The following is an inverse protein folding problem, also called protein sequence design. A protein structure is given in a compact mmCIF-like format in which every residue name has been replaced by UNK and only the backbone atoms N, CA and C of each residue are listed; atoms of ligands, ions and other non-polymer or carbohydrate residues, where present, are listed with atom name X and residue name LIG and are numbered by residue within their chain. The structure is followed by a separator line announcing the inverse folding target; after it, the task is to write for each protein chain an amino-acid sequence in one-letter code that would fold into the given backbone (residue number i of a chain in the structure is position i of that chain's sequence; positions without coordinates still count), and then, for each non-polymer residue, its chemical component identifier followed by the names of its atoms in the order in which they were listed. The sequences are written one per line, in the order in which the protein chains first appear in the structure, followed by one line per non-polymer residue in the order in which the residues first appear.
data_IF_904396850534
#
_entry.id   IF_904396850534
#
_cell.length_a   1.000
_cell.length_b   1.000
_cell.length_c   1.000
_cell.angle_alpha   90.00
_cell.angle_beta   90.00
_cell.angle_gamma   90.00
#
_symmetry.space_group_name_H-M   'P 1'
#
loop_
_entity.id
_entity.type
_entity.pdbx_description
1 polymer ?
#
# COMPACT_ATOMS: atom_id res chain seq x y z
N UNK A 1 2.71 10.51 1.03
CA UNK A 1 2.64 10.71 -0.19
C UNK A 1 0.89 10.97 -0.61
N UNK A 2 -0.30 10.26 -0.12
CA UNK A 2 -1.43 10.54 -0.46
C UNK A 2 -1.71 12.12 -0.16
N UNK A 3 -1.35 12.44 1.43
CA UNK A 3 -1.75 13.74 1.77
C UNK A 3 -1.45 14.27 0.83
N UNK A 4 0.22 14.32 0.82
CA UNK A 4 0.61 15.78 -0.28
C UNK A 4 0.02 15.74 -1.48
N UNK A 5 -0.54 14.49 -1.96
CA UNK A 5 -1.07 14.54 -3.58
C UNK A 5 -2.65 15.17 -3.43
N UNK A 6 -3.37 15.30 -1.84
CA UNK A 6 -4.55 16.06 -1.47
C UNK A 6 -3.93 17.57 -1.28
N UNK A 7 -2.96 17.89 -0.66
CA UNK A 7 -2.35 19.06 -0.98
C UNK A 7 -1.98 19.97 -2.24
N UNK A 8 -1.54 19.07 -2.88
CA UNK A 8 -0.72 19.50 -4.52
C UNK A 8 -2.47 19.92 -5.25
N UNK A 9 -3.51 18.74 -5.31
CA UNK A 9 -5.02 19.15 -6.12
C UNK A 9 -5.77 20.28 -5.11
N UNK A 10 -6.01 20.29 -4.19
CA UNK A 10 -6.52 21.67 -3.25
C UNK A 10 -5.91 22.97 -4.00
N UNK A 11 -3.95 22.78 -4.65
CA UNK A 11 -3.79 24.13 -4.16
C UNK A 11 -3.70 24.55 -6.41
N UNK A 12 -4.17 23.48 -6.55
CA UNK A 12 -3.62 23.72 -8.32
C UNK A 12 -5.49 23.65 -9.42
N UNK A 13 -5.32 24.77 -9.77
CA UNK A 13 -6.04 24.93 -11.12
C UNK A 13 -5.84 24.31 -12.41
N UNK A 14 -5.87 23.27 -13.27
CA UNK A 14 -5.74 22.97 -14.11
C UNK A 14 -6.06 23.92 -15.49
N UNK A 15 -4.86 24.56 -16.48
CA UNK A 15 -5.08 25.51 -17.56
C UNK A 15 -6.65 25.54 -17.55
N UNK A 16 -7.94 26.42 -18.13
CA UNK A 16 -8.71 26.33 -18.46
C UNK A 16 -9.70 25.41 -17.73
N UNK A 17 -9.72 25.34 -16.46
CA UNK A 17 -10.82 24.81 -15.76
C UNK A 17 -11.18 25.61 -14.60
N UNK A 18 -12.33 25.58 -14.72
CA UNK A 18 -13.25 26.51 -13.36
C UNK A 18 -13.16 26.23 -11.95
N UNK A 19 -12.19 25.06 -11.84
CA UNK A 19 -12.41 24.80 -10.16
C UNK A 19 -10.67 24.22 -10.01
N UNK A 20 -10.43 24.02 -8.84
CA UNK A 20 -9.14 23.21 -8.26
C UNK A 20 -9.11 21.70 -8.82
N UNK A 21 -8.12 20.95 -8.81
CA UNK A 21 -8.08 19.73 -9.14
C UNK A 21 -9.07 18.87 -8.21
N UNK A 22 -9.05 19.39 -6.99
CA UNK A 22 -9.50 18.87 -5.85
C UNK A 22 -10.91 18.74 -5.91
N UNK A 23 -11.75 19.44 -6.62
CA UNK A 23 -12.96 19.57 -7.16
C UNK A 23 -13.70 18.92 -8.11
N UNK A 24 -12.49 18.07 -9.11
CA UNK A 24 -13.09 17.14 -10.01
C UNK A 24 -13.59 15.54 -9.51
N UNK A 25 -14.69 15.65 -10.25
CA UNK A 25 -15.07 13.97 -10.05
C UNK A 25 -14.12 13.13 -10.59
N UNK A 26 -13.43 13.19 -11.22
CA UNK A 26 -11.77 12.14 -11.48
C UNK A 26 -10.72 12.20 -10.72
N UNK A 27 -11.03 13.13 -10.08
CA UNK A 27 -9.63 13.24 -9.10
C UNK A 27 -10.12 12.89 -8.10
N UNK A 28 -11.58 13.15 -7.34
CA UNK A 28 -11.83 12.51 -6.57
C UNK A 28 -11.89 10.83 -6.45
N UNK A 29 -12.67 10.39 -7.75
CA UNK A 29 -12.70 8.80 -7.74
C UNK A 29 -11.42 8.16 -7.81
N UNK A 30 -10.67 8.73 -7.96
CA UNK A 30 -9.04 8.14 -8.27
C UNK A 30 -8.21 7.85 -6.63
N UNK A 31 -7.96 9.58 -6.17
CA UNK A 31 -7.58 9.58 -4.95
C UNK A 31 -8.70 8.31 -3.86
N UNK A 32 -9.75 8.22 -3.77
CA UNK A 32 -11.00 7.86 -2.96
C UNK A 32 -10.68 6.19 -3.29
N UNK A 33 -10.28 5.33 -4.56
CA UNK A 33 -9.71 4.49 -5.04
C UNK A 33 -8.01 3.94 -4.08
N UNK A 34 -7.48 5.47 -4.50
CA UNK A 34 -5.95 4.73 -3.64
C UNK A 34 -6.41 4.56 -2.27
N UNK A 35 -6.87 5.79 -1.59
CA UNK A 35 -6.93 5.46 -0.10
C UNK A 35 -7.43 4.43 0.63
N UNK A 36 -8.65 3.54 -0.29
CA UNK A 36 -9.20 2.94 -0.30
C UNK A 36 -8.81 1.95 -0.05
N UNK A 37 -7.47 1.28 -1.19
CA UNK A 37 -6.44 -0.14 -1.05
C UNK A 37 -5.13 0.61 -0.20
N UNK A 38 -4.70 1.63 0.48
CA UNK A 38 -3.79 1.64 1.32
C UNK A 38 -4.70 1.57 2.46
N UNK A 39 -6.21 1.90 3.29
CA UNK A 39 -6.61 1.53 4.29
C UNK A 39 -6.56 0.04 4.38
N UNK A 40 -7.29 -0.74 3.40
CA UNK A 40 -7.42 -1.96 3.14
C UNK A 40 -5.79 -3.07 3.45
N UNK A 41 -5.14 -2.91 2.88
CA UNK A 41 -3.76 -3.18 3.07
C UNK A 41 -3.29 -3.12 4.64
N UNK A 42 -3.15 -2.07 5.03
CA UNK A 42 -3.02 -1.69 6.80
C UNK A 42 -4.03 -2.30 7.35
N UNK A 43 -5.19 -2.76 7.19
CA UNK A 43 -5.95 -3.08 8.24
C UNK A 43 -5.58 -5.01 8.35
N UNK A 44 -5.45 -5.10 7.10
CA UNK A 44 -4.88 -6.74 6.89
C UNK A 44 -3.70 -7.06 7.76
N UNK A 45 -2.36 -6.04 7.57
CA UNK A 45 -1.13 -6.06 8.18
C UNK A 45 -1.53 -5.98 9.90
N UNK A 46 -2.32 -5.15 10.20
CA UNK A 46 -2.45 -4.80 11.39
C UNK A 46 -3.18 -6.04 12.19
N UNK A 47 -4.64 -7.11 11.42
CA UNK A 47 -5.09 -8.35 11.77
C UNK A 47 -3.96 -9.01 11.83
N UNK A 48 -3.44 -9.40 11.03
CA UNK A 48 -1.98 -10.59 10.81
C UNK A 48 -0.71 -10.59 12.14
N UNK A 49 -0.61 -9.08 12.35
CA UNK A 49 0.23 -8.96 13.62
C UNK A 49 -0.36 -9.54 15.07
N UNK A 50 -1.74 -8.73 14.99
CA UNK A 50 -2.56 -9.05 16.16
C UNK A 50 -3.52 -10.45 16.61
N UNK A 51 -3.11 -11.22 15.43
CA UNK A 51 -3.13 -12.61 15.31
C UNK A 51 -1.82 -13.17 16.13
N UNK A 52 -0.97 -13.13 15.11
CA UNK A 52 0.17 -13.67 15.69
C UNK A 52 0.37 -13.30 17.21
N UNK A 53 0.22 -12.25 17.37
CA UNK A 53 0.80 -11.41 18.83
C UNK A 53 0.31 -12.70 20.10
N UNK A 54 -1.62 -12.63 19.48
CA UNK A 54 -1.99 -13.69 20.37
C UNK A 54 -1.92 -14.63 20.51
N UNK A 55 -1.60 -15.26 19.71
CA UNK A 55 -1.21 -16.86 19.39
C UNK A 55 0.04 -17.13 20.07
N UNK A 56 0.97 -16.28 19.78
CA UNK A 56 2.22 -16.43 21.10
C UNK A 56 2.30 -16.10 22.47
N UNK A 57 1.39 -15.71 22.53
CA UNK A 57 0.64 -15.09 24.19
C UNK A 57 0.26 -16.35 24.83
N UNK A 58 -0.58 -16.97 23.87
CA UNK A 58 -1.60 -18.30 24.57
C UNK A 58 -0.39 -19.53 24.53
N UNK A 59 0.25 -19.96 22.99
CA UNK A 59 1.07 -21.14 23.00
C UNK A 59 2.53 -20.71 22.88
N UNK A 60 3.00 -19.79 23.35
CA UNK A 60 4.15 -19.60 23.42
C UNK A 60 5.23 -19.91 21.98
N UNK A 61 4.52 -19.88 21.37
CA UNK A 61 4.75 -19.77 19.60
C UNK A 61 3.94 -19.41 18.29
N UNK A 62 4.12 -18.81 17.39
CA UNK A 62 3.23 -18.81 16.02
C UNK A 62 3.34 -19.71 15.18
N UNK A 63 2.16 -20.55 14.80
CA UNK A 63 1.95 -21.87 13.82
C UNK A 63 2.51 -21.06 12.60
N UNK A 64 2.74 -22.44 11.47
CA UNK A 64 3.32 -21.66 10.39
C UNK A 64 2.17 -20.85 9.30
N UNK A 65 0.77 -21.43 9.85
CA UNK A 65 0.27 -20.85 8.85
C UNK A 65 -0.01 -19.30 9.26
N UNK A 66 -0.25 -18.99 10.28
CA UNK A 66 -0.02 -17.57 10.99
C UNK A 66 1.41 -16.74 10.29
N UNK A 67 2.46 -17.25 10.49
CA UNK A 67 2.71 -16.70 10.37
C UNK A 67 3.70 -16.10 8.59
N UNK A 68 3.08 -16.81 7.77
CA UNK A 68 2.88 -17.11 5.93
C UNK A 68 2.03 -16.29 6.34
N UNK A 69 0.91 -15.99 6.79
CA UNK A 69 -0.53 -14.84 6.77
C UNK A 69 0.35 -13.45 6.84
N UNK A 70 1.36 -13.58 7.95
CA UNK A 70 1.93 -11.61 8.22
C UNK A 70 2.51 -11.71 7.09
N UNK A 71 3.80 -13.00 6.64
CA UNK A 71 4.14 -12.65 5.34
C UNK A 71 3.92 -12.32 4.53
N UNK A 72 2.49 -13.14 3.38
CA UNK A 72 1.79 -12.17 2.59
C UNK A 72 0.89 -11.00 2.90
N UNK A 73 0.72 -10.48 4.05
CA UNK A 73 -0.03 -9.72 4.36
C UNK A 73 1.40 -8.37 3.82
N UNK A 74 2.24 -8.74 4.80
CA UNK A 74 3.52 -7.75 4.59
C UNK A 74 3.96 -7.71 2.65
N UNK A 75 3.66 -9.13 1.73
CA UNK A 75 4.13 -8.70 0.82
C UNK A 75 3.48 -8.26 0.07
N UNK A 76 1.81 -8.56 0.78
CA UNK A 76 0.93 -7.53 -0.37
C UNK A 76 0.65 -5.91 -0.26
N UNK A 77 0.88 -5.51 1.00
CA UNK A 77 1.24 -4.11 1.01
C UNK A 77 2.51 -3.65 0.64
N UNK A 78 3.37 -4.04 0.43
CA UNK A 78 4.95 -3.24 -0.51
C UNK A 78 4.66 -3.56 -1.59
N UNK A 79 3.83 -4.66 -2.14
CA UNK A 79 3.68 -4.41 -3.80
C UNK A 79 2.42 -3.41 -4.58
N UNK A 80 1.36 -3.80 -2.93
CA UNK A 80 0.11 -2.51 -3.24
C UNK A 80 0.82 -1.36 -3.03
N UNK A 81 1.69 -0.84 -2.43
CA UNK A 81 2.39 0.42 -2.18
C UNK A 81 2.88 0.53 -3.09
N UNK A 82 4.05 0.22 -3.82
CA UNK A 82 4.24 0.74 -5.26
C UNK A 82 3.26 0.76 -5.94
N UNK A 83 2.20 0.23 -6.06
CA UNK A 83 1.23 0.75 -7.32
C UNK A 83 0.27 1.52 -6.41
N UNK A 84 0.12 1.90 -5.74
CA UNK A 84 -0.30 2.86 -5.04
C UNK A 84 0.85 4.33 -5.19
N UNK A 85 1.57 4.47 -5.04
CA UNK A 85 2.43 5.15 -5.32
C UNK A 85 3.24 5.55 -6.85
N UNK A 86 3.04 4.66 -7.80
CA UNK A 86 2.93 5.06 -9.54
C UNK A 86 1.52 5.45 -9.50
N UNK A 87 0.33 5.09 -8.59
CA UNK A 87 -0.78 6.03 -9.66
C UNK A 87 -1.09 7.27 -8.66
N UNK A 88 -0.49 7.74 -7.76
CA UNK A 88 -0.10 8.94 -6.42
C UNK A 88 0.89 10.03 -7.31
N UNK A 89 1.63 9.66 -7.87
CA UNK A 89 2.71 9.94 -8.76
C UNK A 89 2.19 10.69 -9.89
N UNK A 90 1.19 10.00 -10.47
CA UNK A 90 0.54 10.04 -11.86
C UNK A 90 -0.44 11.50 -12.06
N UNK A 91 -1.22 11.11 -10.81
CA UNK A 91 -2.22 12.00 -9.98
C UNK A 91 -1.74 12.89 -9.74
N UNK A 92 -0.42 13.31 -8.79
CA UNK A 92 0.10 14.73 -8.53
C UNK A 92 0.46 15.63 -10.10
N UNK A 93 0.62 14.92 -10.89
CA UNK A 93 1.40 15.39 -12.41
C UNK A 93 2.25 15.82 -12.93
N UNK A 94 2.59 16.98 -13.55
CA UNK A 94 4.10 17.69 -13.45
C UNK A 94 4.64 18.00 -12.56
N UNK A 95 3.98 18.39 -11.12
CA UNK A 95 4.83 18.37 -9.40
C UNK A 95 5.31 17.46 -9.11
N UNK A 96 5.00 16.08 -9.33
CA UNK A 96 5.56 14.68 -8.99
C UNK A 96 6.83 14.63 -9.25
N UNK A 97 7.68 15.67 -10.73
CA UNK A 97 8.67 15.95 -10.73
C UNK A 97 9.77 16.51 -10.95
N UNK A 98 8.96 17.45 -9.71
CA UNK A 98 10.19 18.05 -8.65
C UNK A 98 10.78 17.01 -7.44
N UNK A 99 11.93 17.65 -6.57
CA UNK A 99 12.33 17.10 -6.04
C UNK A 99 11.38 17.16 -4.48
N UNK A 100 11.29 16.64 -4.10
CA UNK A 100 10.01 16.33 -2.71
C UNK A 100 9.67 15.20 -2.66
N UNK A 101 8.31 14.90 -1.49
CA UNK A 101 7.78 13.66 -1.07
C UNK A 101 7.20 12.93 -2.04
N UNK A 102 7.29 13.34 -2.70
CA UNK A 102 6.39 12.98 -3.36
C UNK A 102 6.92 11.75 -4.30
N UNK A 103 8.22 12.32 -4.99
CA UNK A 103 9.33 11.71 -5.55
C UNK A 103 10.10 10.56 -4.88
N UNK A 104 10.06 11.22 -3.85
CA UNK A 104 10.77 10.55 -2.26
C UNK A 104 10.53 9.18 -2.24
N UNK A 105 9.02 9.72 -2.29
CA UNK A 105 7.68 8.05 -1.44
C UNK A 105 7.66 7.43 -2.28
N UNK A 106 7.60 7.92 -4.14
CA UNK A 106 7.59 6.87 -5.08
C UNK A 106 8.86 6.12 -5.04
N UNK A 107 9.89 6.74 -5.11
CA UNK A 107 11.56 5.84 -4.86
C UNK A 107 11.45 4.49 -3.85
N UNK A 108 10.99 5.29 -2.42
CA UNK A 108 11.26 4.46 -1.50
C UNK A 108 10.18 3.17 -1.30
N UNK A 109 9.17 3.51 -2.02
CA UNK A 109 8.07 2.48 -1.86
C UNK A 109 8.45 1.36 -3.27
N UNK A 110 8.83 1.47 -4.14
CA UNK A 110 9.39 0.51 -5.20
C UNK A 110 10.71 -0.09 -4.96
N UNK A 111 11.93 0.31 -3.72
CA UNK A 111 12.80 -0.15 -3.84
C UNK A 111 12.35 -0.67 -2.47
N UNK A 112 11.56 -0.60 -1.69
CA UNK A 112 10.64 -1.48 -0.89
C UNK A 112 10.19 -2.80 -0.83
N UNK A 113 9.52 -2.28 -2.54
CA UNK A 113 8.97 -3.54 -3.10
C UNK A 113 10.02 -4.94 -3.92
N UNK A 114 11.35 -4.43 -4.25
CA UNK A 114 12.14 -5.48 -4.53
C UNK A 114 12.86 -6.05 -3.02
N UNK A 115 12.79 -6.25 -2.12
CA UNK A 115 13.04 -6.68 -0.46
C UNK A 115 12.43 -8.00 -1.30
N UNK A 116 13.80 -9.05 -0.81
CA UNK A 116 13.18 -10.03 -0.45
C UNK A 116 12.18 -10.43 0.32
N UNK A 117 11.74 -10.44 1.40
CA UNK A 117 10.59 -10.94 1.93
C UNK A 117 9.13 -10.10 1.33
N UNK A 118 9.17 -9.39 0.28
CA UNK A 118 8.54 -9.10 -0.66
C UNK A 118 8.37 -10.38 -2.23
N UNK A 119 9.10 -10.69 -1.96
CA UNK A 119 9.19 -11.86 -3.23
C UNK A 119 7.85 -12.65 -3.50
N UNK A 120 7.47 -13.35 -4.49
CA UNK A 120 6.37 -14.75 -4.74
C UNK A 120 6.65 -15.59 -3.72
N UNK A 121 7.91 -16.05 -3.13
CA UNK A 121 7.78 -17.21 -1.73
C UNK A 121 6.44 -17.28 -1.24
N UNK A 122 6.30 -16.12 -0.55
CA UNK A 122 5.32 -15.44 0.67
C UNK A 122 4.17 -16.67 0.19
N UNK A 123 3.40 -15.57 -1.11
CA UNK A 123 1.96 -16.84 -1.51
C UNK A 123 2.09 -17.83 -1.71
N UNK A 124 3.12 -18.79 -2.16
CA UNK A 124 3.53 -19.95 -2.34
C UNK A 124 3.45 -20.58 -0.64
N UNK A 125 4.77 -20.30 -0.13
CA UNK A 125 4.19 -21.00 1.68
C UNK A 125 2.82 -20.65 2.31
N UNK A 126 2.51 -19.49 1.63
CA UNK A 126 0.75 -19.49 2.49
C UNK A 126 0.09 -20.45 1.53
N UNK A 127 0.21 -20.29 0.18
CA UNK A 127 -0.98 -21.66 0.25
C UNK A 127 -0.60 -23.10 0.26
N UNK A 128 0.70 -23.78 0.02
CA UNK A 128 1.29 -24.63 1.09
C UNK A 128 0.72 -24.72 2.19
N UNK A 129 0.62 -23.83 3.17
CA UNK A 129 0.42 -24.02 4.80
C UNK A 129 -1.26 -24.29 4.69
N UNK A 130 -1.80 -23.63 3.88
CA UNK A 130 -3.13 -23.81 3.76
C UNK A 130 -4.14 -25.18 3.29
N UNK A 131 -3.14 -25.75 2.24
CA UNK A 131 -3.37 -26.61 1.96
C UNK A 131 -3.08 -27.81 2.19
N UNK A 132 -2.20 -28.05 3.11
CA UNK A 132 -1.82 -29.47 3.95
C UNK A 132 -2.65 -29.47 4.37
N UNK A 133 -2.97 -30.58 4.29
CA UNK A 133 -4.00 -31.79 4.80
C UNK A 133 -3.42 -32.09 6.48
N UNK A 134 -4.44 -31.91 7.08
CA UNK A 134 -3.69 -32.85 8.98
C UNK A 134 -3.91 -34.26 8.93
#
# INVERSE_FOLDING_TARGET
MLDEVAAIASGTTRMGAPSSLAASERFLYEYGVLEGRFRAGRAWVRETCEAAEAEAARDGAVSAVTSNLLREACRHVNQGGADIAREAYLLAGTRALRDGPIQRGFRDLHAGSQHFFAGPSAAVDLATSLLAKD
#
